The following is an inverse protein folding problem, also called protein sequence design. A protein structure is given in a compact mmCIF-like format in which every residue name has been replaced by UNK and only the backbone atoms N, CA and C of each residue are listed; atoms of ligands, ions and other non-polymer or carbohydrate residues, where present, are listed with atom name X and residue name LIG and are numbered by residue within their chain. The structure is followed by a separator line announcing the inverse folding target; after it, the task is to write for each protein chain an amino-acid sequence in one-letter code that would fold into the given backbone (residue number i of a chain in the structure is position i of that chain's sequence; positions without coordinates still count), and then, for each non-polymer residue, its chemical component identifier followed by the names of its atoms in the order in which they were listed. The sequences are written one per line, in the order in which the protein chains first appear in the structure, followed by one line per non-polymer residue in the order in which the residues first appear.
data_IF_642789194404
#
_entry.id   IF_642789194404
#
_cell.length_a   1.000
_cell.length_b   1.000
_cell.length_c   1.000
_cell.angle_alpha   90.00
_cell.angle_beta   90.00
_cell.angle_gamma   90.00
#
_symmetry.space_group_name_H-M   'P 1'
#
loop_
_entity.id
_entity.type
_entity.pdbx_description
1 polymer ?
#
# COMPACT_ATOMS: atom_id res chain seq x y z
N UNK A 1 11.98 -5.70 -6.31
CA UNK A 1 11.64 -3.93 -6.94
C UNK A 1 11.11 -3.74 -8.15
N UNK A 2 11.46 -4.75 -9.47
CA UNK A 2 10.48 -4.48 -10.93
C UNK A 2 9.20 -4.43 -10.61
N UNK A 3 8.87 -5.38 -10.09
CA UNK A 3 7.00 -5.50 -10.11
C UNK A 3 6.85 -4.23 -9.15
N UNK A 4 6.99 -3.77 -8.37
CA UNK A 4 6.94 -2.74 -7.56
C UNK A 4 6.55 -1.48 -8.84
N UNK A 5 7.65 -1.41 -9.40
CA UNK A 5 7.88 -0.26 -10.28
C UNK A 5 6.82 -0.11 -11.50
N UNK A 6 6.63 -1.84 -11.62
CA UNK A 6 5.54 -2.15 -13.07
C UNK A 6 4.11 -1.43 -12.27
N UNK A 7 3.90 -2.28 -10.75
CA UNK A 7 2.23 -1.90 -10.55
C UNK A 7 2.35 -0.56 -10.22
N UNK A 8 2.87 0.67 -9.87
CA UNK A 8 2.83 1.70 -10.03
C UNK A 8 2.55 2.47 -11.23
N UNK A 9 3.60 2.35 -12.13
CA UNK A 9 2.86 2.82 -13.52
C UNK A 9 1.48 2.32 -14.03
N UNK A 10 1.32 1.05 -13.78
CA UNK A 10 0.33 0.70 -13.94
C UNK A 10 -0.96 0.93 -14.15
N UNK A 11 -0.84 1.25 -12.39
CA UNK A 11 -2.05 1.91 -11.64
C UNK A 11 -2.20 3.63 -11.45
N UNK A 12 -0.91 3.96 -12.32
CA UNK A 12 -1.18 5.49 -12.76
C UNK A 12 -1.84 5.97 -13.58
N UNK A 13 -1.63 5.16 -14.61
CA UNK A 13 -2.26 4.85 -16.08
C UNK A 13 -4.30 4.07 -15.91
N UNK A 14 -4.28 3.66 -14.42
CA UNK A 14 -5.94 3.29 -14.43
C UNK A 14 -6.51 3.69 -12.91
N UNK A 15 -6.10 5.58 -12.68
CA UNK A 15 -6.21 6.13 -11.20
C UNK A 15 -7.89 5.29 -10.63
N UNK A 16 -8.95 5.13 -11.69
CA UNK A 16 -10.13 4.81 -11.11
C UNK A 16 -10.01 3.25 -10.54
N UNK A 17 -9.05 2.60 -10.21
CA UNK A 17 -9.28 0.92 -9.83
C UNK A 17 -8.48 1.35 -8.27
N UNK A 18 -7.87 2.47 -8.26
CA UNK A 18 -7.68 3.03 -6.55
C UNK A 18 -9.14 3.30 -6.34
N UNK A 19 -9.52 4.19 -6.86
CA UNK A 19 -11.02 4.62 -6.43
C UNK A 19 -12.36 3.95 -5.83
N UNK A 20 -12.52 2.95 -7.06
CA UNK A 20 -13.40 2.26 -7.27
C UNK A 20 -13.13 1.32 -5.66
N UNK A 21 -11.91 0.67 -5.74
CA UNK A 21 -11.48 0.30 -4.60
C UNK A 21 -12.07 0.50 -3.00
N UNK A 22 -11.82 2.17 -3.37
CA UNK A 22 -11.80 2.38 -1.89
C UNK A 22 -13.21 2.56 -1.39
N UNK A 23 -14.02 2.71 -3.02
CA UNK A 23 -15.67 2.81 -2.35
C UNK A 23 -16.07 1.60 -1.86
N UNK A 24 -15.53 0.31 -2.68
CA UNK A 24 -15.96 -0.91 -2.65
C UNK A 24 -15.91 -1.31 -0.82
N UNK A 25 -14.36 -1.11 -0.81
CA UNK A 25 -14.41 -1.40 1.01
C UNK A 25 -14.94 -0.71 2.10
N UNK A 26 -15.55 0.60 1.70
CA UNK A 26 -16.36 1.24 2.59
C UNK A 26 -17.28 0.92 2.83
N UNK A 27 -17.97 -0.09 1.58
CA UNK A 27 -18.81 -0.43 1.55
C UNK A 27 -19.27 -1.88 2.63
N UNK A 28 -18.05 -2.65 2.15
CA UNK A 28 -17.75 -3.71 2.49
C UNK A 28 -17.02 -3.50 4.22
N UNK A 29 -16.53 -2.28 4.64
CA UNK A 29 -16.48 -2.59 6.11
C UNK A 29 -17.93 -2.51 6.86
N UNK A 30 -18.67 -1.68 6.49
CA UNK A 30 -20.36 -1.70 7.09
C UNK A 30 -20.99 -3.04 6.97
N UNK A 31 -20.50 -3.73 6.09
CA UNK A 31 -21.34 -5.14 5.46
C UNK A 31 -20.54 -6.01 6.58
N UNK A 32 -19.05 -5.99 6.65
CA UNK A 32 -18.42 -7.16 7.38
C UNK A 32 -18.59 -6.93 8.93
N UNK A 33 -18.45 -5.72 9.50
CA UNK A 33 -18.19 -5.36 10.85
C UNK A 33 -18.48 -6.27 11.67
N UNK A 34 -19.29 -7.02 11.77
CA UNK A 34 -19.93 -8.23 12.72
C UNK A 34 -19.73 -9.31 12.31
N UNK A 35 -19.23 -9.60 10.83
CA UNK A 35 -19.29 -10.77 10.13
C UNK A 35 -17.94 -11.96 11.19
N UNK A 36 -18.11 -13.17 12.20
CA UNK A 36 -17.90 -13.61 12.85
C UNK A 36 -16.41 -14.33 12.02
N UNK A 37 -16.38 -14.60 10.75
CA UNK A 37 -15.53 -15.27 9.96
C UNK A 37 -14.45 -14.41 9.26
N UNK A 38 -14.73 -13.06 9.31
CA UNK A 38 -13.57 -11.87 9.44
C UNK A 38 -13.01 -11.26 10.61
N UNK A 39 -14.03 -11.50 11.73
CA UNK A 39 -13.02 -11.27 12.88
C UNK A 39 -12.20 -12.00 13.29
N UNK A 40 -12.74 -13.33 13.39
CA UNK A 40 -11.79 -14.39 13.44
C UNK A 40 -10.26 -14.27 12.74
N UNK A 41 -10.97 -14.25 11.62
CA UNK A 41 -9.24 -14.09 10.51
C UNK A 41 -8.74 -12.81 10.57
N UNK A 42 -8.99 -11.68 11.12
CA UNK A 42 -7.97 -10.67 11.52
C UNK A 42 -7.38 -10.93 12.83
N UNK A 43 -8.16 -11.65 13.88
CA UNK A 43 -7.87 -11.86 14.70
C UNK A 43 -6.27 -13.25 14.97
N UNK A 44 -6.89 -13.87 13.60
CA UNK A 44 -5.96 -15.33 13.48
C UNK A 44 -6.48 -16.41 14.12
N UNK A 45 -7.70 -16.04 14.91
CA UNK A 45 -8.37 -17.24 15.29
C UNK A 45 -9.33 -18.22 14.36
N UNK A 46 -8.75 -18.66 13.11
CA UNK A 46 -9.37 -19.37 12.11
C UNK A 46 -8.97 -20.91 12.43
N UNK A 47 -9.77 -22.09 11.46
CA UNK A 47 -9.01 -23.57 11.76
C UNK A 47 -7.89 -23.62 10.88
N UNK A 48 -7.60 -22.71 10.39
CA UNK A 48 -6.00 -22.88 9.68
C UNK A 48 -4.88 -22.28 10.47
N UNK A 49 -3.92 -22.69 10.74
CA UNK A 49 -2.77 -22.77 11.96
C UNK A 49 -1.62 -21.57 11.33
N UNK A 50 -1.50 -22.07 9.64
CA UNK A 50 -0.77 -21.17 9.37
C UNK A 50 -1.18 -19.95 9.21
N UNK A 51 -2.31 -19.61 8.66
CA UNK A 51 -2.69 -18.41 8.69
C UNK A 51 -2.64 -17.77 9.69
N UNK A 52 -3.59 -18.38 10.86
CA UNK A 52 -3.19 -17.61 12.38
C UNK A 52 -1.70 -17.56 12.16
N UNK A 53 -0.77 -17.90 12.83
CA UNK A 53 0.61 -17.88 12.31
C UNK A 53 0.97 -16.45 12.05
N UNK A 54 0.65 -16.49 10.74
CA UNK A 54 0.95 -15.41 9.54
C UNK A 54 0.55 -14.27 10.01
N UNK A 55 -0.77 -14.23 10.39
CA UNK A 55 -1.83 -12.63 11.00
C UNK A 55 -0.76 -12.36 12.11
N UNK A 56 -0.67 -13.29 13.14
CA UNK A 56 0.47 -12.89 14.47
C UNK A 56 1.40 -12.22 13.83
N UNK A 57 2.44 -12.91 12.97
CA UNK A 57 3.62 -12.79 12.29
C UNK A 57 3.88 -11.10 11.92
N UNK A 58 2.59 -11.16 11.06
CA UNK A 58 2.30 -9.61 10.55
C UNK A 58 1.76 -8.54 11.51
N UNK A 59 1.42 -9.17 12.28
CA UNK A 59 0.87 -7.74 13.45
C UNK A 59 1.96 -7.53 14.46
N UNK A 60 3.32 -8.78 14.71
CA UNK A 60 4.38 -8.19 15.33
C UNK A 60 5.41 -7.75 15.14
N UNK A 61 5.65 -8.54 13.52
CA UNK A 61 6.85 -7.82 12.95
C UNK A 61 6.55 -6.81 11.75
N UNK A 62 5.48 -6.20 11.20
CA UNK A 62 4.98 -5.84 10.35
C UNK A 62 5.32 -6.21 8.60
N UNK A 63 5.50 -7.27 8.48
CA UNK A 63 6.32 -7.72 7.57
C UNK A 63 5.70 -9.41 7.42
N UNK A 64 5.22 -10.00 6.11
CA UNK A 64 5.73 -11.27 5.17
C UNK A 64 6.37 -11.16 4.76
N UNK A 65 6.90 -12.75 4.14
CA UNK A 65 7.92 -12.80 2.86
C UNK A 65 7.08 -12.70 1.93
N UNK A 66 7.29 -12.69 0.79
CA UNK A 66 6.62 -12.66 -0.30
C UNK A 66 5.53 -14.16 -0.70
N UNK A 67 6.36 -15.41 -0.48
CA UNK A 67 5.25 -16.27 -0.75
C UNK A 67 4.45 -16.50 0.01
N UNK A 68 4.49 -15.52 1.48
CA UNK A 68 3.45 -15.75 2.70
C UNK A 68 2.77 -14.78 2.26
N UNK A 69 2.54 -13.84 1.44
CA UNK A 69 1.59 -12.62 1.33
C UNK A 69 0.60 -13.74 0.06
N UNK A 70 1.36 -14.52 -0.80
CA UNK A 70 0.56 -15.08 -1.59
C UNK A 70 -0.44 -15.93 -0.91
N UNK A 71 0.35 -16.75 -0.40
CA UNK A 71 -0.70 -17.67 0.51
C UNK A 71 -2.13 -17.48 1.59
N UNK A 72 -1.65 -16.03 1.90
CA UNK A 72 -2.51 -15.48 3.01
C UNK A 72 -3.85 -15.15 2.07
N UNK A 73 -3.19 -14.10 1.09
CA UNK A 73 -4.43 -13.86 0.33
C UNK A 73 -5.15 -14.82 -0.63
N UNK A 74 -4.55 -15.84 -0.78
CA UNK A 74 -4.99 -16.90 -1.49
C UNK A 74 -5.73 -17.62 -0.33
N UNK A 75 -5.68 -17.93 0.86
CA UNK A 75 -6.42 -18.24 1.76
C UNK A 75 -7.67 -17.58 1.99
N UNK A 76 -7.21 -16.36 2.20
CA UNK A 76 -8.46 -15.27 2.77
C UNK A 76 -9.34 -15.29 1.70
N UNK A 77 -9.19 -14.95 0.55
CA UNK A 77 -9.83 -15.25 -0.72
C UNK A 77 -10.94 -16.91 -0.80
N UNK A 78 -10.38 -17.73 -0.92
CA UNK A 78 -10.49 -19.08 -1.77
C UNK A 78 -11.11 -19.77 -0.65
N UNK A 79 -10.65 -20.11 0.76
CA UNK A 79 -10.47 -21.01 1.85
C UNK A 79 -11.69 -20.23 2.75
N UNK A 80 -11.45 -19.00 2.80
CA UNK A 80 -11.93 -18.52 3.85
C UNK A 80 -13.33 -17.55 3.74
N UNK A 81 -13.35 -17.59 2.22
CA UNK A 81 -14.27 -16.57 1.35
C UNK A 81 -14.62 -15.60 1.50
N UNK A 82 -13.70 -14.49 1.92
CA UNK A 82 -13.49 -13.00 2.33
C UNK A 82 -13.33 -12.43 1.36
N UNK A 83 -14.33 -11.05 1.25
CA UNK A 83 -13.72 -10.20 0.29
C UNK A 83 -12.28 -9.46 0.30
N UNK A 84 -11.55 -9.49 -1.03
CA UNK A 84 -10.50 -9.64 -1.22
C UNK A 84 -9.99 -8.00 -0.43
N UNK A 85 -10.85 -7.60 -0.91
CA UNK A 85 -10.64 -5.72 -0.37
C UNK A 85 -10.44 -5.33 1.12
N UNK A 86 -10.85 -5.90 1.77
CA UNK A 86 -10.71 -6.23 3.30
C UNK A 86 -9.12 -6.99 3.60
N UNK A 87 -9.07 -7.74 2.85
CA UNK A 87 -7.59 -8.95 2.98
C UNK A 87 -6.35 -7.61 2.94
N UNK A 88 -6.42 -7.31 1.51
CA UNK A 88 -5.69 -5.94 0.96
C UNK A 88 -5.53 -4.87 2.51
N UNK A 89 -6.74 -4.38 2.73
CA UNK A 89 -6.74 -3.26 3.72
C UNK A 89 -6.00 -3.89 5.18
N UNK A 90 -6.36 -4.78 5.57
CA UNK A 90 -5.47 -5.49 6.72
C UNK A 90 -4.21 -5.34 6.31
N UNK A 91 -3.12 -5.90 5.17
CA UNK A 91 -2.15 -5.69 4.43
C UNK A 91 -1.68 -3.74 4.64
N UNK A 92 -2.38 -3.40 4.09
CA UNK A 92 -2.07 -1.68 4.34
C UNK A 92 -1.84 -1.30 5.51
N UNK A 93 -2.68 -1.56 6.53
CA UNK A 93 -2.68 -1.57 7.83
C UNK A 93 -1.49 -1.68 8.84
N UNK A 94 -0.97 -3.06 8.54
CA UNK A 94 -0.06 -3.84 9.20
C UNK A 94 1.49 -3.58 8.19
N UNK A 95 1.60 -3.61 6.91
CA UNK A 95 3.02 -3.70 6.76
C UNK A 95 3.21 -2.19 6.51
N UNK A 96 5.03 -2.49 6.93
CA UNK A 96 5.81 -1.33 7.11
C UNK A 96 6.22 -1.26 5.05
N UNK A 97 6.21 -2.07 4.35
CA UNK A 97 6.63 -1.79 2.87
C UNK A 97 4.71 -1.52 1.95
N UNK A 98 3.92 -1.06 2.71
CA UNK A 98 2.34 -0.54 2.61
C UNK A 98 2.54 -0.10 1.33
N UNK A 99 1.65 -0.21 0.29
CA UNK A 99 1.72 0.45 -0.75
C UNK A 99 0.77 0.48 -1.68
N UNK A 100 -0.01 1.63 -2.31
CA UNK A 100 -1.22 1.81 -2.34
C UNK A 100 -1.63 0.53 -3.67
N UNK A 101 -0.25 0.65 -4.51
CA UNK A 101 -0.53 0.16 -6.00
C UNK A 101 0.03 -1.10 -5.83
N UNK A 102 1.16 -1.78 -5.22
CA UNK A 102 1.74 -3.09 -4.84
C UNK A 102 0.59 -3.77 -4.82
N UNK A 103 -0.09 -3.51 -3.04
CA UNK A 103 -0.88 -4.06 -2.67
C UNK A 103 -2.16 -4.08 -3.11
N UNK A 104 -3.06 -3.53 -3.56
CA UNK A 104 -3.97 -3.70 -4.24
C UNK A 104 -4.06 -4.55 -5.56
N UNK A 105 -3.20 -3.91 -6.37
CA UNK A 105 -2.76 -4.72 -7.28
C UNK A 105 -2.44 -6.36 -7.23
N UNK A 106 -1.73 -6.43 -6.29
CA UNK A 106 -0.90 -7.90 -5.65
C UNK A 106 -2.23 -8.65 -5.31
N UNK A 107 -3.55 -8.27 -4.53
CA UNK A 107 -4.46 -8.82 -3.77
C UNK A 107 -5.60 -8.94 -5.53
N UNK A 108 -5.45 -8.42 -6.44
CA UNK A 108 -6.06 -8.25 -7.40
C UNK A 108 -5.65 -9.63 -8.49
N UNK A 109 -4.10 -9.33 -8.28
CA UNK A 109 -3.82 -10.52 -9.04
C UNK A 109 -3.93 -12.21 -8.56
N UNK A 110 -3.76 -11.76 -7.14
CA UNK A 110 -4.00 -13.37 -6.10
C UNK A 110 -5.91 -13.95 -6.90
N UNK A 111 -6.24 -12.65 -6.49
CA UNK A 111 -8.03 -13.01 -6.95
C UNK A 111 -8.17 -13.37 -8.41
N UNK A 112 -7.45 -13.12 -9.24
CA UNK A 112 -7.46 -13.76 -10.94
C UNK A 112 -8.44 -12.48 -11.48
N UNK A 113 -8.44 -11.00 -10.95
CA UNK A 113 -8.79 -10.22 -11.75
C UNK A 113 -8.11 -9.39 -12.13
N UNK A 114 -6.78 -9.45 -12.12
CA UNK A 114 -5.88 -8.24 -12.67
C UNK A 114 -5.31 -8.74 -13.81
N UNK A 115 -5.50 -9.98 -14.30
CA UNK A 115 -5.30 -10.89 -14.92
C UNK A 115 -6.63 -11.78 -15.17
N UNK A 116 -7.51 -10.97 -15.99
CA UNK A 116 -8.84 -12.28 -15.87
C UNK A 116 -8.52 -13.16 -16.19
N UNK A 117 -9.50 -14.44 -15.44
CA UNK A 117 -9.14 -16.08 -15.25
C UNK A 117 -7.77 -16.94 -14.56
N UNK A 118 -6.52 -15.22 -14.61
CA UNK A 118 -5.20 -16.27 -14.26
C UNK A 118 -5.58 -15.89 -12.44
N UNK A 119 -5.74 -16.79 -11.60
CA UNK A 119 -5.86 -16.54 -9.84
C UNK A 119 -4.48 -17.46 -9.66
N UNK A 120 -3.99 -17.23 -8.39
CA UNK A 120 -3.68 -18.03 -7.43
C UNK A 120 -3.73 -18.51 -6.36
N UNK A 121 -3.88 -19.99 -6.30
CA UNK A 121 -4.10 -21.10 -4.84
C UNK A 121 -3.07 -21.55 -4.61
N UNK A 122 -3.23 -21.26 -3.26
CA UNK A 122 -2.12 -22.01 -2.51
C UNK A 122 -2.58 -23.38 -2.16
N UNK A 123 -1.51 -24.20 -2.22
CA UNK A 123 -1.92 -25.92 -1.94
C UNK A 123 -0.93 -26.33 -0.75
N UNK A 124 -1.39 -26.70 0.28
CA UNK A 124 -0.68 -27.80 1.56
C UNK A 124 0.53 -28.40 1.06
N UNK A 125 0.96 -29.09 -0.21
CA UNK A 125 1.78 -29.07 -0.83
C UNK A 125 3.19 -28.19 -0.82
N UNK A 126 2.64 -27.09 -1.46
CA UNK A 126 3.40 -25.39 -1.52
C UNK A 126 3.95 -25.26 -0.23
N UNK A 127 2.93 -24.86 1.21
CA UNK A 127 3.70 -24.82 2.41
C UNK A 127 4.05 -25.34 2.99
N UNK A 128 3.95 -27.13 3.03
CA UNK A 128 4.43 -27.59 3.28
C UNK A 128 6.07 -27.89 3.34
N UNK A 129 6.31 -27.33 1.51
CA UNK A 129 7.56 -27.63 1.17
C UNK A 129 8.36 -26.89 1.94
N UNK A 130 7.75 -25.41 1.60
CA UNK A 130 8.11 -24.39 1.85
C UNK A 130 8.98 -23.20 3.45
N UNK A 131 7.77 -24.57 4.04
CA UNK A 131 8.28 -24.57 4.98
C UNK A 131 8.54 -25.27 6.15
N UNK A 132 9.69 -26.19 5.39
CA UNK A 132 9.96 -27.50 6.08
C UNK A 132 9.43 -28.30 6.94
N UNK A 133 8.21 -28.22 6.72
CA UNK A 133 7.46 -29.67 6.94
C UNK A 133 6.71 -28.69 7.98
N UNK A 134 6.68 -27.25 8.47
CA UNK A 134 6.59 -26.88 9.61
C UNK A 134 4.80 -26.66 9.94
N UNK A 135 4.44 -26.81 8.50
CA UNK A 135 2.90 -26.53 8.41
C UNK A 135 2.41 -27.22 7.37
N UNK A 136 1.45 -29.03 7.68
CA UNK A 136 1.15 -30.11 7.09
C UNK A 136 -0.28 -30.09 7.56
N UNK A 137 -0.98 -31.10 6.99
CA UNK A 137 -2.47 -31.44 7.44
C UNK A 137 -3.32 -30.06 7.01
N UNK A 138 -3.27 -28.94 5.82
CA UNK A 138 -3.70 -27.91 6.11
C UNK A 138 -5.14 -28.28 5.24
N UNK A 139 -6.29 -27.86 5.25
CA UNK A 139 -7.15 -27.92 4.57
C UNK A 139 -7.51 -26.44 4.08
N UNK A 140 -7.66 -26.81 2.43
CA UNK A 140 -7.29 -25.43 1.54
C UNK A 140 -8.28 -25.63 0.33
N UNK A 141 -8.86 -24.93 -0.23
CA UNK A 141 -9.73 -24.83 -1.19
C UNK A 141 -9.00 -24.53 -2.66
N UNK A 142 -8.06 -25.86 -3.04
CA UNK A 142 -7.36 -25.96 -3.97
C UNK A 142 -7.97 -25.96 -5.74
N UNK A 143 -9.12 -26.08 -5.72
CA UNK A 143 -9.86 -26.01 -6.78
C UNK A 143 -11.07 -25.02 -6.78
N UNK A 144 -10.73 -24.05 -6.53
CA UNK A 144 -11.44 -22.63 -6.16
C UNK A 144 -11.73 -21.73 -7.50
N UNK A 145 -12.70 -21.24 -8.31
CA UNK A 145 -12.45 -19.95 -9.36
C UNK A 145 -11.52 -18.96 -9.34
N UNK A 146 -11.58 -18.52 -10.31
CA UNK A 146 -11.12 -16.91 -10.07
C UNK A 146 -12.15 -16.45 -9.87
N UNK A 147 -12.16 -14.62 -9.04
CA UNK A 147 -13.24 -14.11 -8.89
C UNK A 147 -13.46 -13.32 -10.31
N UNK A 148 -14.76 -13.34 -10.47
CA UNK A 148 -14.91 -12.44 -11.96
C UNK A 148 -15.35 -11.28 -11.52
N UNK A 149 -14.93 -9.92 -12.67
CA UNK A 149 -15.09 -8.73 -12.13
C UNK A 149 -15.24 -8.04 -13.98
N UNK A 150 -16.53 -7.67 -14.09
CA UNK A 150 -17.10 -7.22 -15.92
C UNK A 150 -16.14 -5.66 -15.91
N UNK A 151 -15.77 -5.15 -14.87
CA UNK A 151 -15.01 -3.96 -14.68
C UNK A 151 -14.04 -3.69 -15.82
N UNK A 152 -14.23 -2.64 -16.29
CA UNK A 152 -12.95 -2.01 -17.34
C UNK A 152 -12.01 -1.05 -17.08
N UNK A 153 -11.23 -0.82 -16.92
CA UNK A 153 -10.27 0.38 -17.12
C UNK A 153 -10.02 0.87 -17.55
N UNK A 154 -10.13 2.06 -18.76
CA UNK A 154 -9.58 2.70 -19.59
C UNK A 154 -7.91 3.17 -19.37
N UNK A 155 -7.20 3.33 -20.49
CA UNK A 155 -5.69 4.36 -20.05
C UNK A 155 -5.95 5.42 -20.30
N UNK A 156 -5.68 5.88 -18.83
CA UNK A 156 -5.52 7.57 -18.71
C UNK A 156 -4.36 8.31 -19.72
N UNK A 157 -4.62 9.28 -20.22
CA UNK A 157 -3.16 9.89 -20.73
C UNK A 157 -3.00 10.70 -19.49
N UNK A 158 -1.89 10.85 -19.35
CA UNK A 158 -1.13 11.88 -18.45
C UNK A 158 -0.62 12.90 -18.90
N UNK A 159 -0.53 13.89 -19.24
CA UNK A 159 0.27 15.17 -19.30
C UNK A 159 0.70 15.23 -17.76
N UNK A 160 2.49 15.06 -18.34
CA UNK A 160 3.51 15.76 -17.51
C UNK A 160 3.90 16.93 -18.27
N UNK A 161 3.20 18.10 -16.92
CA UNK A 161 3.76 19.63 -16.85
C UNK A 161 4.99 19.19 -16.59
N UNK A 162 5.61 19.87 -18.21
CA UNK A 162 7.00 19.71 -18.18
C UNK A 162 7.41 21.87 -17.98
N UNK A 163 7.55 21.78 -16.54
CA UNK A 163 7.23 22.92 -15.67
C UNK A 163 8.80 23.16 -15.64
N UNK A 164 9.08 24.16 -15.95
CA UNK A 164 10.60 24.53 -15.08
C UNK A 164 10.57 24.52 -13.80
N UNK A 165 11.25 24.02 -13.03
CA UNK A 165 11.28 24.10 -11.55
C UNK A 165 12.33 25.42 -11.15
N UNK A 166 11.93 26.42 -10.71
CA UNK A 166 12.30 27.56 -10.77
C UNK A 166 13.40 27.89 -9.02
N UNK A 167 14.56 28.25 -9.10
CA UNK A 167 15.25 28.50 -7.85
C UNK A 167 14.28 29.16 -7.19
N UNK A 168 14.91 29.10 -5.64
CA UNK A 168 14.39 29.32 -4.17
C UNK A 168 12.98 28.79 -4.82
N UNK A 169 12.49 28.04 -4.60
CA UNK A 169 11.26 27.47 -4.21
C UNK A 169 10.91 26.52 -2.95
N UNK A 170 9.79 26.30 -2.40
CA UNK A 170 9.68 24.95 -1.45
C UNK A 170 9.21 24.11 -2.66
N UNK A 171 9.51 22.48 -1.62
CA UNK A 171 9.62 21.48 -2.37
C UNK A 171 8.98 20.72 -1.12
N UNK A 172 7.93 19.75 -1.75
CA UNK A 172 6.95 19.12 -0.71
C UNK A 172 7.75 17.66 -1.51
N UNK A 173 8.23 16.89 -0.14
CA UNK A 173 8.63 15.29 -0.25
C UNK A 173 7.51 14.54 0.55
N UNK A 174 7.18 13.69 0.06
CA UNK A 174 5.87 12.57 0.99
C UNK A 174 6.85 11.14 1.16
N UNK A 175 6.31 10.93 2.17
CA UNK A 175 6.62 9.41 3.27
C UNK A 175 7.21 8.23 1.89
N UNK A 176 6.43 8.04 0.97
CA UNK A 176 7.00 7.42 -0.01
C UNK A 176 8.31 7.86 -1.35
N UNK A 177 9.27 8.72 -0.51
CA UNK A 177 10.09 9.14 -1.27
C UNK A 177 11.38 9.73 -0.54
N UNK A 178 11.54 9.22 0.41
CA UNK A 178 12.49 9.40 1.66
C UNK A 178 13.97 9.53 1.14
N UNK A 179 14.23 9.59 -0.34
CA UNK A 179 15.63 9.18 -0.96
C UNK A 179 15.81 10.18 -1.72
N UNK A 180 15.37 11.30 -1.80
CA UNK A 180 15.37 12.92 -1.86
C UNK A 180 16.93 12.97 -2.88
N UNK A 181 17.73 12.86 -1.89
CA UNK A 181 19.44 12.74 -1.89
C UNK A 181 20.22 12.14 -3.62
N UNK A 182 18.78 10.86 -3.84
CA UNK A 182 19.32 10.22 -5.07
C UNK A 182 18.16 10.58 -5.76
N UNK A 183 17.59 11.63 -6.19
CA UNK A 183 16.46 11.99 -6.86
C UNK A 183 17.48 12.69 -8.27
N UNK A 184 16.69 13.07 -9.08
CA UNK A 184 17.45 13.94 -10.21
C UNK A 184 17.71 15.35 -9.84
N UNK A 185 16.37 16.20 -8.83
CA UNK A 185 16.94 17.05 -8.36
C UNK A 185 17.80 17.47 -7.07
N UNK A 186 18.50 16.41 -6.80
CA UNK A 186 19.55 16.43 -5.43
C UNK A 186 20.65 18.01 -5.83
N UNK A 187 20.67 18.01 -6.97
CA UNK A 187 21.82 19.71 -7.41
C UNK A 187 20.92 20.96 -7.29
N UNK A 188 19.52 20.54 -7.55
CA UNK A 188 18.76 22.06 -7.45
C UNK A 188 18.86 22.40 -6.06
N UNK A 189 18.59 24.12 -6.30
CA UNK A 189 18.60 24.87 -5.05
C UNK A 189 17.14 24.97 -5.04
N UNK A 190 16.66 24.36 -3.63
CA UNK A 190 15.67 24.68 -2.82
C UNK A 190 15.68 25.84 -2.05
N UNK A 191 14.66 26.76 -1.92
CA UNK A 191 14.62 27.53 -0.65
C UNK A 191 14.40 26.62 0.80
N UNK A 192 13.72 25.22 0.56
CA UNK A 192 13.21 24.92 1.44
C UNK A 192 12.63 23.64 1.30
N UNK A 193 12.87 22.32 1.95
CA UNK A 193 12.13 20.96 1.56
C UNK A 193 11.17 20.78 2.89
N UNK A 194 10.10 20.55 2.66
CA UNK A 194 8.91 20.52 3.27
C UNK A 194 8.84 18.51 3.88
N UNK A 195 9.21 18.05 4.42
CA UNK A 195 8.91 16.16 4.73
C UNK A 195 7.30 16.16 5.24
N UNK A 196 6.71 16.02 4.65
CA UNK A 196 5.28 15.88 4.35
C UNK A 196 4.80 14.10 4.82
N UNK A 197 4.16 14.81 6.25
CA UNK A 197 3.59 12.96 7.06
C UNK A 197 2.54 13.35 6.91
N UNK A 198 1.38 12.19 6.41
CA UNK A 198 0.16 11.72 6.20
C UNK A 198 -0.63 10.84 7.70
N UNK A 199 -0.58 11.53 8.69
CA UNK A 199 -1.32 10.50 9.94
C UNK A 199 -2.36 10.30 9.94
N UNK A 200 -3.38 11.30 9.45
CA UNK A 200 -5.34 11.49 10.08
C UNK A 200 -5.90 11.12 8.74
N UNK A 201 -5.16 12.00 7.46
CA UNK A 201 -5.95 12.18 5.94
C UNK A 201 -6.21 10.88 5.04
N UNK A 202 -6.18 9.79 5.77
CA UNK A 202 -6.37 8.29 4.93
C UNK A 202 -7.56 7.84 4.99
N UNK A 203 -7.80 6.93 3.74
CA UNK A 203 -9.07 6.41 3.60
C UNK A 203 -8.44 4.62 4.45
N UNK A 204 -7.91 4.60 4.35
CA UNK A 204 -6.88 3.12 5.32
C UNK A 204 -6.06 3.35 6.83
N UNK A 205 -7.01 3.47 7.44
CA UNK A 205 -6.38 3.56 8.78
C UNK A 205 -5.18 2.64 9.30
N UNK A 206 -3.46 3.14 9.21
CA UNK A 206 -2.50 2.49 9.84
C UNK A 206 -2.18 2.26 10.85
N UNK A 207 -1.72 1.03 11.89
CA UNK A 207 -1.10 0.81 12.67
C UNK A 207 -0.52 1.87 12.91
N UNK A 208 -0.03 1.79 14.89
CA UNK A 208 0.60 2.60 15.42
C UNK A 208 1.93 2.35 14.93
N UNK A 209 2.55 1.02 15.29
CA UNK A 209 3.77 0.68 14.62
C UNK A 209 3.97 1.08 13.34
N UNK A 210 3.17 0.98 12.27
CA UNK A 210 3.13 1.72 10.65
C UNK A 210 3.37 3.19 10.78
N UNK A 211 2.26 3.77 11.37
CA UNK A 211 2.50 5.15 11.81
C UNK A 211 3.90 5.70 12.06
N UNK A 212 4.52 4.97 13.45
CA UNK A 212 5.59 5.09 14.17
C UNK A 212 6.75 5.18 13.08
N UNK A 213 6.64 4.05 12.34
CA UNK A 213 7.96 3.89 11.56
C UNK A 213 7.90 4.72 10.20
N UNK A 214 6.98 5.39 9.50
CA UNK A 214 7.03 6.48 8.90
C UNK A 214 7.23 7.73 9.09
N UNK A 215 7.04 7.66 10.24
CA UNK A 215 7.55 8.79 11.10
C UNK A 215 9.24 8.89 11.96
N UNK A 216 9.67 7.74 11.71
CA UNK A 216 10.66 7.71 12.14
C UNK A 216 11.94 7.78 10.27
N UNK A 217 11.13 7.48 9.23
CA UNK A 217 11.70 7.64 7.81
C UNK A 217 11.44 8.84 7.67
N UNK A 218 10.92 9.56 7.91
CA UNK A 218 10.80 11.41 8.20
C UNK A 218 12.01 11.93 8.47
N UNK A 219 12.12 11.29 9.87
CA UNK A 219 13.13 12.44 11.09
C UNK A 219 14.77 11.58 10.39
N UNK A 220 14.73 10.18 9.91
CA UNK A 220 15.99 9.95 9.06
C UNK A 220 16.36 10.73 7.55
N UNK A 221 15.32 11.31 7.32
CA UNK A 221 15.54 11.72 6.04
C UNK A 221 15.78 13.05 5.94
N UNK A 222 15.00 13.63 7.27
CA UNK A 222 15.59 15.55 7.65
C UNK A 222 17.05 15.46 8.42
N UNK A 223 17.28 14.09 8.61
CA UNK A 223 18.58 14.33 9.18
C UNK A 223 19.83 14.36 8.27
N UNK A 224 19.53 13.21 7.19
CA UNK A 224 20.36 12.84 6.23
C UNK A 224 20.64 14.48 5.41
N UNK A 225 19.47 15.51 5.07
CA UNK A 225 19.45 16.75 4.44
C UNK A 225 19.98 17.28 5.40
N UNK A 226 19.93 17.70 6.76
CA UNK A 226 20.10 18.85 7.43
C UNK A 226 21.69 18.41 7.46
N UNK A 227 23.08 17.19 8.04
CA UNK A 227 23.98 17.04 7.67
C UNK A 227 24.73 17.13 6.39
N UNK A 228 23.68 17.67 5.07
CA UNK A 228 24.70 18.49 3.60
C UNK A 228 23.70 19.39 3.65
N UNK A 229 23.40 20.05 4.86
CA UNK A 229 22.81 21.70 5.05
C UNK A 229 21.96 22.01 3.97
N UNK A 230 21.13 21.20 3.63
CA UNK A 230 19.53 21.51 3.03
C UNK A 230 18.58 21.75 3.79
N UNK A 231 18.16 22.91 3.60
CA UNK A 231 17.03 23.41 4.74
C UNK A 231 15.81 22.76 4.38
N UNK A 232 15.66 21.91 5.87
CA UNK A 232 14.18 21.20 5.81
C UNK A 232 13.86 21.09 6.89
N UNK A 233 12.06 20.86 6.85
CA UNK A 233 11.36 20.53 7.96
C UNK A 233 10.40 19.53 7.91
N UNK A 234 9.72 18.69 8.84
CA UNK A 234 8.46 17.92 8.87
C UNK A 234 6.98 18.98 8.95
N UNK A 235 6.31 18.77 8.25
CA UNK A 235 5.11 19.58 8.33
C UNK A 235 3.30 18.07 7.96
N UNK A 236 2.98 18.68 9.28
CA UNK A 236 1.76 17.53 9.02
C UNK A 236 0.97 17.80 7.59
N UNK A 237 0.09 16.97 6.69
CA UNK A 237 -0.37 16.89 5.45
C UNK A 237 -1.53 18.14 5.42
N UNK A 238 -2.09 17.97 6.65
CA UNK A 238 -3.56 19.00 6.98
C UNK A 238 -2.59 20.57 6.73
N UNK A 239 -2.11 21.10 7.44
CA UNK A 239 -1.01 21.82 7.42
C UNK A 239 -0.41 22.66 6.20
N UNK A 240 -0.46 22.01 5.12
CA UNK A 240 -0.25 22.37 3.79
C UNK A 240 -1.14 23.35 2.89
N UNK A 241 -2.50 23.41 3.93
CA UNK A 241 -3.70 24.43 3.37
C UNK A 241 -3.08 25.65 3.89
N UNK A 242 -2.33 25.90 4.79
CA UNK A 242 -1.87 27.14 5.37
C UNK A 242 -0.83 27.48 4.67
N UNK A 243 -0.15 27.17 3.37
CA UNK A 243 1.11 27.44 2.66
C UNK A 243 0.33 28.37 1.46
N UNK A 244 0.53 29.88 1.30
CA UNK A 244 0.02 30.54 0.34
C UNK A 244 1.08 30.65 -0.83
N UNK A 245 2.06 30.51 -0.56
CA UNK A 245 3.29 30.31 -1.90
C UNK A 245 3.03 29.25 -2.76
N UNK A 246 3.43 29.63 -3.93
CA UNK A 246 3.46 28.83 -4.89
C UNK A 246 4.50 27.33 -4.75
N UNK A 247 4.53 26.36 -4.46
CA UNK A 247 4.97 25.21 -4.37
C UNK A 247 5.37 24.06 -4.90
N UNK A 248 6.25 23.27 -5.39
CA UNK A 248 6.60 22.46 -5.94
C UNK A 248 6.12 20.71 -4.98
N UNK A 249 6.07 19.44 -5.87
CA UNK A 249 5.48 18.66 -5.20
C UNK A 249 6.49 17.43 -5.88
N UNK A 250 7.08 16.30 -5.47
CA UNK A 250 7.72 14.72 -5.97
C UNK A 250 6.24 14.41 -6.15
N UNK A 251 6.10 14.08 -7.17
CA UNK A 251 4.62 13.14 -7.39
C UNK A 251 4.69 11.83 -6.63
N UNK A 252 3.52 12.13 -6.04
CA UNK A 252 3.45 11.47 -4.95
C UNK A 252 2.30 9.38 -4.99
N UNK A 253 2.48 9.96 -6.13
CA UNK A 253 1.98 8.47 -6.93
C UNK A 253 0.61 8.22 -6.61
N UNK A 254 -0.47 7.49 -7.36
CA UNK A 254 -1.81 6.97 -7.64
C UNK A 254 -2.04 6.67 -5.31
N UNK A 255 -2.43 7.20 -4.72
CA UNK A 255 -2.71 6.90 -3.27
C UNK A 255 -3.14 8.23 -2.28
N UNK A 256 -3.66 8.46 -1.08
CA UNK A 256 -4.17 9.25 -0.39
C UNK A 256 -3.42 10.54 -0.66
N UNK A 257 -2.20 10.52 -0.73
CA UNK A 257 -1.49 11.77 -0.90
C UNK A 257 -1.90 12.52 -1.97
N UNK A 258 -1.88 11.94 -2.85
CA UNK A 258 -1.79 12.29 -4.44
C UNK A 258 -3.61 12.86 -4.69
N UNK A 259 -4.80 12.34 -3.57
CA UNK A 259 -5.90 12.49 -3.72
C UNK A 259 -6.08 13.80 -2.48
N UNK A 260 -5.38 14.27 -1.69
CA UNK A 260 -5.11 15.29 -0.97
C UNK A 260 -5.03 16.48 -2.05
N UNK A 261 -3.69 16.14 -2.53
CA UNK A 261 -2.79 17.36 -3.84
C UNK A 261 -3.94 17.77 -4.77
N UNK A 262 -4.83 16.77 -4.64
CA UNK A 262 -5.68 17.12 -6.09
C UNK A 262 -6.67 17.67 -5.73
N UNK A 263 -6.96 17.78 -4.22
CA UNK A 263 -8.87 18.90 -4.32
C UNK A 263 -8.45 19.65 -3.18
N UNK A 264 -7.12 19.87 -2.71
CA UNK A 264 -6.58 21.39 -2.21
C UNK A 264 -5.62 21.85 -2.13
#
# INVERSE_FOLDING_TARGET
VLWRVYWKGWLELRPNVWSDYLVELNNLRNEFKNNQNYLNAIEGKTNIECFNQWVKELKENNYLHNHTRMWFASIWIFTLELPWQLGAEFFMQHLYDGDAASNTLGWRWVAGIQTQGKHYLASEWNIKKFTNNRFQNIQLNENASPIFSDKTYSIGKKDFLNSEILEDQTLLVFENNMTFEFSDFKEHKFKKILLVSNDTNRNIKLSEKVLKFKANLLEDQKTRLNEKSINCETININDLKNITEKVYALYPTVSENLNFIQNN
#
